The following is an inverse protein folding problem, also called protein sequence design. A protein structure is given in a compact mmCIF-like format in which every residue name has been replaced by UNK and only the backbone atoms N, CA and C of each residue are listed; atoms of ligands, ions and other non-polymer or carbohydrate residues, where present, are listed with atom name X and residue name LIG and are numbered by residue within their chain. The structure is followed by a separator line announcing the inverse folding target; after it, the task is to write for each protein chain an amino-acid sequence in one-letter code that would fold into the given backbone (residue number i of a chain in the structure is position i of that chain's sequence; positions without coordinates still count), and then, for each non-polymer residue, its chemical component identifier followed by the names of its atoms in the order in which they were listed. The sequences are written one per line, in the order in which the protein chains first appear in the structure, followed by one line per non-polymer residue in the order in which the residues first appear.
data_IF_488383723873
#
_entry.id   IF_488383723873
#
_cell.length_a   1.000
_cell.length_b   1.000
_cell.length_c   1.000
_cell.angle_alpha   90.00
_cell.angle_beta   90.00
_cell.angle_gamma   90.00
#
_symmetry.space_group_name_H-M   'P 1'
#
loop_
_entity.id
_entity.type
_entity.pdbx_description
1 polymer ?
#
# COMPACT_ATOMS: atom_id res chain seq x y z
N UNK A 1 1.16 -0.96 -44.62
CA UNK A 1 1.40 -1.34 -43.27
C UNK A 1 0.48 -1.72 -42.39
N UNK A 2 1.06 -3.18 -42.32
CA UNK A 2 -0.66 -3.88 -41.38
C UNK A 2 -0.45 -3.49 -39.89
N UNK A 3 -1.63 -2.55 -39.67
CA UNK A 3 -1.79 -2.26 -37.80
C UNK A 3 -2.38 -3.76 -37.50
N UNK A 4 -0.69 -3.77 -35.99
CA UNK A 4 -1.31 -5.10 -35.14
C UNK A 4 -2.06 -4.98 -34.43
N UNK A 5 -3.87 -5.03 -34.53
CA UNK A 5 -4.16 -5.11 -33.65
C UNK A 5 -4.49 -6.71 -33.28
N UNK A 6 -4.79 -6.73 -31.76
CA UNK A 6 -4.37 -7.91 -31.47
C UNK A 6 -5.82 -8.82 -31.87
N UNK A 7 -6.03 -10.01 -32.33
CA UNK A 7 -6.92 -10.51 -32.97
C UNK A 7 -7.82 -11.40 -31.59
N UNK A 8 -6.81 -11.93 -30.74
CA UNK A 8 -6.83 -12.91 -30.03
C UNK A 8 -6.60 -12.71 -28.61
N UNK A 9 -7.27 -13.65 -27.42
CA UNK A 9 -6.91 -13.75 -26.02
C UNK A 9 -7.70 -12.59 -24.89
N UNK A 10 -7.16 -12.84 -23.77
CA UNK A 10 -7.77 -11.91 -23.07
C UNK A 10 -7.86 -10.65 -23.19
N UNK A 11 -8.82 -10.03 -23.19
CA UNK A 11 -9.27 -8.54 -23.10
C UNK A 11 -8.39 -7.85 -22.69
N UNK A 12 -7.81 -6.75 -22.49
CA UNK A 12 -6.94 -5.74 -21.77
C UNK A 12 -8.58 -5.06 -21.14
N UNK A 13 -8.05 -5.19 -19.49
CA UNK A 13 -9.29 -4.48 -18.52
C UNK A 13 -10.41 -5.76 -18.07
N UNK A 14 -10.14 -6.96 -18.34
CA UNK A 14 -10.73 -7.98 -17.61
C UNK A 14 -10.46 -8.46 -16.49
N UNK A 15 -11.78 -8.28 -15.95
CA UNK A 15 -11.26 -8.43 -14.03
C UNK A 15 -10.74 -9.95 -14.32
N UNK A 16 -9.49 -10.16 -13.23
CA UNK A 16 -9.12 -11.60 -13.07
C UNK A 16 -10.23 -12.39 -11.95
N UNK A 17 -11.08 -13.10 -12.77
CA UNK A 17 -12.61 -13.85 -11.74
C UNK A 17 -12.13 -13.71 -10.57
N UNK A 18 -11.18 -15.06 -9.90
CA UNK A 18 -10.47 -15.48 -8.91
C UNK A 18 -10.21 -14.16 -7.94
N UNK A 19 -9.45 -12.95 -8.51
CA UNK A 19 -9.10 -12.05 -6.99
C UNK A 19 -9.92 -11.03 -6.66
N UNK A 20 -10.92 -10.99 -7.04
CA UNK A 20 -12.11 -9.66 -6.41
C UNK A 20 -12.26 -10.74 -4.99
N UNK A 21 -12.78 -11.83 -5.49
CA UNK A 21 -13.11 -12.88 -4.21
C UNK A 21 -12.21 -12.85 -3.20
N UNK A 22 -10.71 -13.75 -3.51
CA UNK A 22 -10.04 -13.75 -2.61
C UNK A 22 -8.70 -12.54 -2.35
N UNK A 23 -9.40 -11.23 -2.56
CA UNK A 23 -8.97 -9.72 -2.12
C UNK A 23 -10.06 -9.77 -0.95
N UNK A 24 -11.48 -10.21 -0.85
CA UNK A 24 -12.30 -9.34 -0.15
C UNK A 24 -12.09 -10.60 1.24
N UNK A 25 -12.18 -11.69 1.32
CA UNK A 25 -11.43 -12.56 2.06
C UNK A 25 -10.34 -12.01 2.66
N UNK A 26 -9.46 -11.80 2.28
CA UNK A 26 -8.31 -11.30 2.64
C UNK A 26 -8.62 -9.87 3.43
N UNK A 27 -9.35 -9.25 2.91
CA UNK A 27 -9.38 -7.97 3.48
C UNK A 27 -10.37 -7.98 5.00
N UNK A 28 -11.50 -9.22 4.97
CA UNK A 28 -12.06 -9.56 5.95
C UNK A 28 -11.41 -10.38 6.91
N UNK A 29 -10.26 -11.37 6.87
CA UNK A 29 -9.29 -11.36 7.66
C UNK A 29 -8.58 -10.46 8.38
N UNK A 30 -7.89 -9.40 7.65
CA UNK A 30 -7.25 -8.27 8.26
C UNK A 30 -8.02 -7.22 9.01
N UNK A 31 -9.71 -7.01 8.96
CA UNK A 31 -9.62 -6.29 9.43
C UNK A 31 -10.49 -6.76 10.55
N UNK A 32 -10.62 -8.43 11.04
CA UNK A 32 -10.75 -9.15 12.19
C UNK A 32 -9.51 -8.95 13.18
N UNK A 33 -8.60 -9.21 12.25
CA UNK A 33 -6.89 -8.84 13.09
C UNK A 33 -6.80 -7.55 13.80
N UNK A 34 -7.10 -6.53 12.62
CA UNK A 34 -7.12 -4.96 12.88
C UNK A 34 -7.74 -5.04 14.41
N UNK A 35 -9.33 -5.33 14.18
CA UNK A 35 -9.82 -4.82 15.65
C UNK A 35 -9.43 -5.69 16.89
N UNK A 36 -9.01 -6.65 17.00
CA UNK A 36 -7.95 -7.44 18.13
C UNK A 36 -6.77 -7.06 17.99
N UNK A 37 -6.16 -6.30 17.31
CA UNK A 37 -4.65 -6.27 17.67
C UNK A 37 -3.80 -6.06 18.65
N UNK A 38 -4.98 -5.13 19.39
CA UNK A 38 -4.90 -4.35 20.90
C UNK A 38 -4.12 -5.98 21.94
N UNK A 39 -5.38 -6.65 21.87
CA UNK A 39 -5.43 -8.05 22.65
C UNK A 39 -4.56 -8.69 22.27
N UNK A 40 -4.06 -8.89 20.88
CA UNK A 40 -2.54 -10.13 20.50
C UNK A 40 -1.70 -8.89 21.03
N UNK A 41 -1.71 -7.80 20.67
CA UNK A 41 0.12 -6.68 21.18
C UNK A 41 0.36 -7.71 22.61
N UNK A 42 -0.90 -7.30 23.62
CA UNK A 42 -0.67 -7.72 25.03
C UNK A 42 -0.04 -8.89 25.34
N UNK A 43 -0.40 -10.00 24.51
CA UNK A 43 0.06 -11.32 24.86
C UNK A 43 1.57 -11.21 24.13
N UNK A 44 1.83 -10.40 23.67
CA UNK A 44 3.67 -10.51 23.01
C UNK A 44 4.65 -10.33 24.28
N UNK A 45 5.77 -10.80 24.17
CA UNK A 45 7.03 -10.33 24.93
C UNK A 45 7.07 -8.78 24.73
N UNK A 46 7.80 -8.21 25.84
CA UNK A 46 8.02 -6.62 25.42
C UNK A 46 8.32 -6.29 24.54
N UNK A 47 9.79 -6.98 24.08
CA UNK A 47 10.62 -6.66 22.73
C UNK A 47 10.21 -6.81 21.97
N UNK A 48 9.01 -7.71 21.64
CA UNK A 48 8.14 -7.70 20.53
C UNK A 48 7.41 -6.83 20.02
N UNK A 49 6.72 -6.45 20.81
CA UNK A 49 5.73 -5.70 21.23
C UNK A 49 6.34 -4.73 20.56
N UNK A 50 7.18 -4.25 21.16
CA UNK A 50 8.29 -2.55 20.75
C UNK A 50 8.41 -2.80 19.32
N UNK A 51 9.35 -3.76 19.07
CA UNK A 51 9.04 -3.76 17.75
C UNK A 51 8.46 -3.79 16.52
N UNK A 52 7.13 -4.35 16.38
CA UNK A 52 6.31 -4.38 16.26
C UNK A 52 5.18 -2.44 15.61
N UNK A 53 5.37 -2.11 16.73
CA UNK A 53 4.75 -0.97 17.26
C UNK A 53 6.00 0.19 16.37
N UNK A 54 7.33 0.10 15.98
CA UNK A 54 8.25 0.75 15.21
C UNK A 54 7.95 0.52 13.80
N UNK A 55 7.39 -0.89 13.59
CA UNK A 55 6.79 -1.24 12.04
C UNK A 55 5.78 -0.73 12.03
N UNK A 56 4.67 -0.29 12.91
CA UNK A 56 3.54 0.15 12.53
C UNK A 56 3.10 1.48 12.41
N UNK A 57 4.65 2.77 13.05
CA UNK A 57 4.74 3.94 13.82
C UNK A 57 4.62 4.66 11.70
N UNK A 58 4.93 4.26 10.73
CA UNK A 58 5.16 4.91 9.20
C UNK A 58 3.98 5.17 8.96
N UNK A 59 3.02 4.34 9.14
CA UNK A 59 1.14 3.84 8.34
C UNK A 59 0.73 4.58 9.21
N UNK A 60 1.02 5.05 10.81
CA UNK A 60 0.20 5.78 11.72
C UNK A 60 0.43 7.22 11.63
N UNK A 61 1.98 7.91 11.63
CA UNK A 61 2.23 8.96 11.44
C UNK A 61 2.69 9.28 9.72
N UNK A 62 2.47 10.63 9.40
CA UNK A 62 3.10 11.18 7.94
C UNK A 62 4.40 10.88 7.85
N UNK A 63 4.79 10.26 6.94
CA UNK A 63 6.04 10.49 7.00
C UNK A 63 6.45 11.47 6.64
N UNK A 64 7.54 12.13 6.91
CA UNK A 64 7.82 13.61 6.59
C UNK A 64 8.92 13.27 5.54
N UNK A 65 8.23 13.80 4.56
CA UNK A 65 9.05 14.06 2.93
C UNK A 65 10.39 14.88 3.20
N UNK A 66 11.83 14.58 2.71
CA UNK A 66 12.61 15.32 2.73
C UNK A 66 12.58 16.37 1.12
N UNK A 67 12.11 17.64 1.30
CA UNK A 67 11.68 18.56 0.30
C UNK A 67 12.97 19.14 0.24
N UNK A 68 12.92 19.31 -1.13
CA UNK A 68 13.89 20.30 -1.52
C UNK A 68 14.02 21.62 -1.32
N UNK A 69 15.60 22.44 -0.69
CA UNK A 69 15.09 23.81 -0.46
C UNK A 69 14.26 24.32 -1.59
N UNK A 70 14.31 24.28 -2.94
CA UNK A 70 13.91 24.66 -4.13
C UNK A 70 12.29 24.35 -4.10
N UNK A 71 11.72 23.49 -3.76
CA UNK A 71 10.17 23.47 -3.06
C UNK A 71 9.33 24.41 -3.31
N UNK A 72 8.76 25.38 -3.99
CA UNK A 72 8.21 26.18 -4.28
C UNK A 72 8.51 27.51 -4.23
N UNK A 73 9.67 26.95 -5.20
CA UNK A 73 10.81 28.76 -5.86
C UNK A 73 9.95 28.82 -7.24
N UNK A 74 9.91 29.86 -7.66
CA UNK A 74 9.66 30.16 -9.30
C UNK A 74 10.71 29.02 -9.91
N UNK A 75 10.51 28.64 -11.27
CA UNK A 75 11.46 27.85 -11.73
C UNK A 75 12.00 28.70 -12.75
N UNK A 76 13.05 29.32 -12.57
CA UNK A 76 14.01 29.76 -13.01
C UNK A 76 14.78 29.06 -14.81
N UNK A 77 13.99 29.65 -15.84
CA UNK A 77 14.27 28.96 -17.12
C UNK A 77 15.36 29.73 -17.81
N UNK A 78 15.32 31.15 -17.07
CA UNK A 78 16.59 31.71 -17.77
C UNK A 78 18.43 31.54 -17.56
N UNK A 79 19.37 30.38 -18.41
CA UNK A 79 20.81 30.13 -18.40
C UNK A 79 21.01 30.43 -19.96
#
# INVERSE_FOLDING_TARGET
MANGIKTSGRTIGTLNKTTKEIRTVLKDVINKELTNIATLLAKLEPKERVELIIKLIPYVLSKVESVNYSLGEPMDWDL
#
